data_IF_143258923638
#
_entry.id   IF_143258923638
#
_cell.length_a   1.000
_cell.length_b   1.000
_cell.length_c   1.000
_cell.angle_alpha   90.00
_cell.angle_beta   90.00
_cell.angle_gamma   90.00
#
_symmetry.space_group_name_H-M   'P 1'
#
loop_
_entity.id
_entity.type
_entity.pdbx_description
1 polymer ?
#
# COMPACT_ATOMS: atom_id res chain seq x y z
N UNK A 1 19.21 -22.19 9.87
CA UNK A 1 19.46 -21.95 8.44
C UNK A 1 17.57 -21.00 7.97
N UNK A 2 18.04 -19.76 7.88
CA UNK A 2 17.17 -18.31 7.77
C UNK A 2 16.02 -19.00 6.79
N UNK A 3 14.96 -18.63 7.05
CA UNK A 3 13.95 -18.17 6.51
C UNK A 3 14.32 -16.78 5.89
N UNK A 4 14.81 -17.06 4.72
CA UNK A 4 14.48 -16.06 3.42
C UNK A 4 13.39 -14.90 3.62
N UNK A 5 13.31 -14.14 4.33
CA UNK A 5 12.21 -13.47 4.90
C UNK A 5 12.09 -13.28 3.51
N UNK A 6 10.47 -13.34 2.93
CA UNK A 6 9.73 -13.12 1.82
C UNK A 6 9.53 -11.83 1.79
N UNK A 7 9.61 -11.21 0.79
CA UNK A 7 10.02 -10.04 0.61
C UNK A 7 8.02 -9.46 0.73
N UNK A 8 7.33 -8.93 1.99
CA UNK A 8 6.31 -8.87 2.12
C UNK A 8 5.73 -7.75 1.24
N UNK A 9 4.46 -8.47 1.02
CA UNK A 9 3.82 -7.42 -0.10
C UNK A 9 3.10 -6.22 0.83
N UNK A 10 2.89 -5.23 0.60
CA UNK A 10 2.48 -4.09 1.53
C UNK A 10 1.35 -3.12 0.70
N UNK A 11 -0.02 -3.30 1.26
CA UNK A 11 -0.45 -2.48 0.40
C UNK A 11 -0.78 -1.15 1.00
N UNK A 12 -0.61 0.27 0.30
CA UNK A 12 -0.94 1.50 0.69
C UNK A 12 -2.30 2.03 0.39
N UNK A 13 -3.00 2.24 1.63
CA UNK A 13 -4.41 2.86 1.25
C UNK A 13 -3.82 4.32 0.97
N UNK A 14 -4.40 4.67 0.23
CA UNK A 14 -4.08 6.92 -0.44
C UNK A 14 -5.07 7.57 -1.35
N UNK A 15 -5.41 8.60 -0.89
CA UNK A 15 -6.75 9.06 -1.74
C UNK A 15 -7.86 9.21 -1.14
N UNK A 16 -9.34 8.50 -1.63
CA UNK A 16 -10.45 8.52 -1.03
C UNK A 16 -11.40 10.04 -1.71
N UNK A 17 -12.53 9.60 -0.89
CA UNK A 17 -13.62 10.85 -1.86
C UNK A 17 -13.44 12.12 -0.46
N UNK A 18 -12.09 12.00 0.13
CA UNK A 18 -12.52 13.34 1.34
C UNK A 18 -11.97 14.39 0.18
N UNK A 19 -12.28 16.04 0.97
CA UNK A 19 -11.58 17.00 0.30
C UNK A 19 -10.05 17.15 0.27
N UNK A 20 -9.57 15.90 1.92
CA UNK A 20 -8.06 15.64 1.89
C UNK A 20 -7.41 14.62 0.95
N UNK A 21 -7.56 14.49 -0.11
CA UNK A 21 -7.24 13.67 -1.28
C UNK A 21 -5.90 13.73 -1.56
N UNK A 22 -5.75 15.04 -1.85
CA UNK A 22 -4.58 15.43 -2.37
C UNK A 22 -3.89 15.15 -1.23
N UNK A 23 -3.84 15.48 -0.24
CA UNK A 23 -2.98 15.44 1.29
C UNK A 23 -2.56 13.78 1.53
N UNK A 24 -3.93 12.80 1.52
CA UNK A 24 -3.68 11.25 2.03
C UNK A 24 -2.61 10.82 0.34
N UNK A 25 -2.60 11.09 -0.64
CA UNK A 25 -1.68 10.96 -2.12
C UNK A 25 -0.49 11.33 -1.72
N UNK A 26 -0.59 12.38 -1.02
CA UNK A 26 1.17 13.00 -0.78
C UNK A 26 1.92 12.28 0.05
N UNK A 27 1.28 11.73 1.45
CA UNK A 27 1.36 10.83 2.49
C UNK A 27 1.78 9.27 2.04
N UNK A 28 0.84 9.20 1.13
CA UNK A 28 1.23 7.67 1.00
C UNK A 28 2.45 7.87 -0.02
N UNK A 29 2.62 8.66 -0.93
CA UNK A 29 4.23 8.59 -1.95
C UNK A 29 4.90 8.60 -1.35
N UNK A 30 5.57 9.94 0.24
CA UNK A 30 6.52 9.31 1.19
C UNK A 30 5.97 7.97 1.76
N UNK A 31 5.35 7.01 1.98
CA UNK A 31 5.33 5.49 2.67
C UNK A 31 5.61 5.28 1.85
N UNK A 32 5.48 5.29 0.79
CA UNK A 32 5.72 4.19 -0.72
C UNK A 32 6.97 4.33 -0.85
N UNK A 33 7.87 5.51 -0.74
CA UNK A 33 9.62 5.46 -0.66
C UNK A 33 9.85 5.18 0.40
N UNK A 34 9.60 5.51 1.61
CA UNK A 34 10.48 5.03 2.62
C UNK A 34 9.97 3.24 2.71
N UNK A 35 9.21 2.57 2.41
CA UNK A 35 8.65 1.23 2.47
C UNK A 35 9.76 0.55 0.88
N UNK A 36 9.89 0.87 0.07
CA UNK A 36 10.66 0.74 -1.46
C UNK A 36 11.99 0.51 -0.76
N UNK A 37 12.54 1.84 -0.10
CA UNK A 37 13.99 1.50 0.63
C UNK A 37 14.23 0.63 1.20
N UNK A 38 13.40 -0.22 1.88
CA UNK A 38 13.64 -1.49 3.08
C UNK A 38 13.46 -2.61 2.18
N UNK A 39 13.15 -2.36 0.99
CA UNK A 39 13.03 -3.74 0.30
C UNK A 39 12.06 -4.54 0.34
N UNK A 40 10.87 -3.82 0.61
CA UNK A 40 9.15 -4.73 0.77
C UNK A 40 9.26 -4.09 -1.05
N UNK A 41 7.75 -5.04 -1.48
CA UNK A 41 6.85 -4.68 -2.17
C UNK A 41 5.98 -4.23 -1.99
N UNK A 42 5.61 -2.95 -2.61
CA UNK A 42 4.64 -1.85 -2.74
C UNK A 42 2.93 -1.69 -3.33
N UNK A 43 2.19 -1.69 -3.27
CA UNK A 43 1.40 -1.34 -4.27
C UNK A 43 0.13 -0.10 -3.89
N UNK A 44 0.25 0.81 -4.34
CA UNK A 44 -0.62 1.83 -3.61
C UNK A 44 -1.90 2.02 -4.38
N UNK A 45 -2.80 2.30 -3.74
CA UNK A 45 -4.51 2.14 -3.96
C UNK A 45 -5.70 3.58 -3.34
N UNK A 46 -5.76 4.15 -4.71
CA UNK A 46 -6.27 4.80 -4.14
C UNK A 46 -7.98 4.57 -3.94
N UNK A 47 -8.85 4.20 -3.30
CA UNK A 47 -9.80 2.99 -2.52
C UNK A 47 -11.21 3.94 -2.75
N UNK A 48 -11.62 2.78 -3.48
CA UNK A 48 -13.23 3.14 -4.28
C UNK A 48 -13.75 1.41 -4.30
N UNK A 49 -14.72 1.63 -4.46
CA UNK A 49 -15.75 -0.03 -3.87
C UNK A 49 -15.58 -1.10 -4.60
N UNK A 50 -14.54 -1.15 -5.51
CA UNK A 50 -14.24 -2.52 -6.04
C UNK A 50 -12.22 -2.76 -5.10
N UNK A 51 -12.47 -2.04 -3.97
CA UNK A 51 -11.21 -1.89 -2.85
C UNK A 51 -11.29 -3.44 -2.43
N UNK A 52 -12.06 -4.04 -1.88
CA UNK A 52 -11.98 -5.01 -1.60
C UNK A 52 -11.69 -6.31 -2.57
N UNK A 53 -12.05 -6.33 -3.58
CA UNK A 53 -11.55 -7.01 -4.55
C UNK A 53 -10.25 -6.83 -5.36
N UNK A 54 -9.98 -5.95 -5.23
CA UNK A 54 -8.51 -5.50 -5.50
C UNK A 54 -7.74 -6.05 -4.54
N UNK A 55 -7.63 -6.21 -3.14
CA UNK A 55 -7.13 -6.65 -2.20
C UNK A 55 -6.96 -7.81 -2.13
N UNK A 56 -8.24 -8.84 -2.50
CA UNK A 56 -8.20 -10.27 -2.64
C UNK A 56 -7.68 -10.71 -3.70
N UNK A 57 -7.27 -9.70 -4.90
CA UNK A 57 -6.63 -9.71 -6.41
C UNK A 57 -4.94 -10.09 -5.77
N UNK A 58 -4.65 -8.73 -5.60
CA UNK A 58 -3.32 -8.20 -4.59
C UNK A 58 -2.77 -9.42 -3.77
N UNK A 59 -3.76 -10.11 -2.86
CA UNK A 59 -3.21 -10.63 -1.65
C UNK A 59 -2.00 -10.21 -0.94
N UNK A 60 -2.38 -8.81 -0.51
CA UNK A 60 -0.74 -8.06 0.22
C UNK A 60 -1.23 -9.23 2.14
N UNK A 61 0.34 -9.18 2.07
CA UNK A 61 0.52 -9.26 3.30
C UNK A 61 0.51 -8.51 4.46
N UNK A 62 0.34 -7.57 4.11
CA UNK A 62 -0.31 -5.92 4.84
C UNK A 62 -1.02 -4.72 4.32
N UNK A 63 -1.65 -4.42 5.06
CA UNK A 63 -2.37 -2.76 4.42
C UNK A 63 -1.99 -1.63 5.20
N UNK A 64 -1.44 -0.52 4.99
CA UNK A 64 -1.24 0.61 5.18
C UNK A 64 -2.14 1.78 5.17
N UNK A 65 -2.47 2.48 5.85
CA UNK A 65 -4.21 3.26 5.72
C UNK A 65 -3.76 4.27 6.48
#
# INVERSE_FOLDING_TARGET
MSKLNKAHHIVILAGGPSAEREVSLATGAAIETALKALDYQVTMIDPNSDLCRQLNQLNPDLVFN
#
